data_IF_479964524483
#
_entry.id   IF_479964524483
#
_cell.length_a   1.000
_cell.length_b   1.000
_cell.length_c   1.000
_cell.angle_alpha   90.00
_cell.angle_beta   90.00
_cell.angle_gamma   90.00
#
_symmetry.space_group_name_H-M   'P 1'
#
loop_
_entity.id
_entity.type
_entity.pdbx_description
1 polymer ?
#
# COMPACT_ATOMS: atom_id res chain seq x y z
N UNK A 1 15.00 -2.51 8.04
CA UNK A 1 14.75 -2.51 6.77
C UNK A 1 13.20 -3.33 5.99
N UNK A 2 12.64 -2.89 5.58
CA UNK A 2 11.72 -3.85 5.18
C UNK A 2 11.59 -3.74 3.62
N UNK A 3 11.81 -4.93 3.06
CA UNK A 3 11.91 -4.65 1.26
C UNK A 3 10.46 -6.30 1.21
N UNK A 4 9.46 -5.34 0.20
CA UNK A 4 8.51 -6.43 -0.27
C UNK A 4 8.78 -6.98 -1.51
N UNK A 5 8.86 -7.41 -1.80
CA UNK A 5 9.03 -7.63 -3.40
C UNK A 5 7.75 -9.35 -4.12
N UNK A 6 7.68 -8.89 -5.29
CA UNK A 6 6.59 -10.05 -5.97
C UNK A 6 7.25 -11.19 -6.95
N UNK A 7 8.66 -10.55 -6.99
CA UNK A 7 9.16 -11.47 -8.02
C UNK A 7 9.92 -12.50 -7.01
N UNK A 8 10.00 -13.75 -7.39
CA UNK A 8 10.04 -15.00 -6.92
C UNK A 8 11.82 -15.41 -7.23
N UNK A 9 12.04 -14.93 -7.94
CA UNK A 9 14.19 -14.51 -8.33
C UNK A 9 14.32 -14.17 -7.28
N UNK A 10 13.96 -13.07 -7.02
CA UNK A 10 14.44 -11.53 -5.91
C UNK A 10 13.98 -12.36 -4.22
N UNK A 11 13.58 -13.63 -4.08
CA UNK A 11 13.61 -13.98 -3.06
C UNK A 11 14.97 -15.17 -3.02
N UNK A 12 15.68 -16.03 -3.73
CA UNK A 12 16.56 -16.23 -3.97
C UNK A 12 18.01 -15.52 -3.43
N UNK A 13 17.85 -14.26 -3.49
CA UNK A 13 18.44 -13.14 -3.21
C UNK A 13 18.73 -12.71 -1.95
N UNK A 14 17.56 -12.70 -1.29
CA UNK A 14 16.93 -12.43 0.30
C UNK A 14 17.70 -13.05 1.01
N UNK A 15 17.05 -14.48 0.69
CA UNK A 15 18.25 -15.56 1.46
C UNK A 15 19.23 -15.32 1.71
N UNK A 16 19.77 -15.35 0.57
CA UNK A 16 21.60 -15.15 0.27
C UNK A 16 22.35 -13.99 1.22
N UNK A 17 21.67 -13.11 1.85
CA UNK A 17 22.22 -12.23 3.17
C UNK A 17 22.59 -12.61 3.91
N UNK A 18 24.07 -12.57 4.05
CA UNK A 18 24.62 -13.09 5.26
C UNK A 18 24.60 -12.19 6.67
N UNK A 19 24.05 -13.23 7.67
CA UNK A 19 24.26 -12.83 8.98
C UNK A 19 25.46 -12.09 9.21
N UNK A 20 25.50 -10.17 9.63
CA UNK A 20 26.60 -9.47 9.83
C UNK A 20 26.54 -8.54 8.96
N UNK A 21 26.21 -8.97 7.48
CA UNK A 21 26.34 -7.98 6.53
C UNK A 21 26.45 -6.22 6.63
N UNK A 22 26.99 -5.73 6.58
CA UNK A 22 27.22 -4.55 6.61
C UNK A 22 26.33 -3.54 5.98
N UNK A 23 25.24 -2.75 5.89
CA UNK A 23 24.51 -2.68 5.03
C UNK A 23 24.31 -0.45 5.28
N UNK A 24 24.87 0.22 4.27
CA UNK A 24 25.41 1.65 4.69
C UNK A 24 24.03 2.19 3.83
N UNK A 25 23.27 2.95 4.68
CA UNK A 25 22.49 4.15 4.03
C UNK A 25 22.74 5.72 4.01
N UNK A 26 23.50 6.14 2.81
CA UNK A 26 23.67 7.00 3.06
C UNK A 26 24.90 7.80 4.19
N UNK A 27 24.58 8.08 5.63
CA UNK A 27 25.41 8.44 6.82
C UNK A 27 25.39 7.17 7.57
N UNK A 28 24.12 6.48 7.64
CA UNK A 28 23.75 5.67 8.37
C UNK A 28 24.27 4.18 8.33
N UNK A 29 24.91 3.59 9.51
CA UNK A 29 25.84 2.25 9.08
C UNK A 29 24.70 1.16 10.07
N UNK A 30 24.31 0.41 9.28
CA UNK A 30 23.30 -0.97 9.79
C UNK A 30 24.66 -1.92 9.47
N UNK A 31 23.84 -3.22 10.31
CA UNK A 31 24.29 -4.95 10.18
C UNK A 31 22.96 -5.41 9.89
N UNK A 32 22.82 -6.63 9.00
CA UNK A 32 22.21 -7.13 8.89
C UNK A 32 21.95 -8.12 9.95
N UNK A 33 20.99 -8.90 10.91
CA UNK A 33 20.92 -9.45 11.93
C UNK A 33 19.88 -10.57 11.77
N UNK A 34 19.56 -10.73 10.70
CA UNK A 34 18.77 -11.90 9.65
C UNK A 34 17.77 -11.50 9.26
N UNK A 35 17.46 -12.56 8.55
CA UNK A 35 16.10 -12.58 7.38
C UNK A 35 15.06 -12.82 7.93
N UNK A 36 13.98 -12.31 8.28
CA UNK A 36 12.35 -13.02 8.86
C UNK A 36 11.97 -12.87 7.61
N UNK A 37 10.75 -13.91 7.02
CA UNK A 37 10.22 -14.01 6.15
C UNK A 37 8.92 -13.88 6.74
N UNK A 38 7.55 -12.57 6.72
CA UNK A 38 6.29 -12.84 7.29
C UNK A 38 6.18 -11.82 6.80
N UNK A 39 4.81 -12.28 6.33
CA UNK A 39 3.44 -10.52 6.53
C UNK A 39 4.25 -9.87 7.70
N UNK A 40 4.07 -8.64 7.87
CA UNK A 40 4.40 -7.81 9.14
C UNK A 40 2.76 -7.75 9.63
N UNK A 41 1.83 -8.33 9.24
CA UNK A 41 0.53 -8.35 9.35
C UNK A 41 -0.21 -9.27 9.28
N UNK A 42 0.21 -10.36 9.44
CA UNK A 42 -0.25 -11.88 9.32
C UNK A 42 -1.16 -12.47 8.13
N UNK A 43 -0.46 -12.05 6.76
CA UNK A 43 -0.88 -12.47 5.58
C UNK A 43 0.55 -13.50 5.35
N UNK A 44 -0.14 -14.69 4.72
CA UNK A 44 0.59 -15.88 4.60
C UNK A 44 1.66 -15.36 3.73
N UNK A 45 2.86 -16.20 2.86
CA UNK A 45 3.74 -15.30 2.27
C UNK A 45 3.88 -16.14 1.19
N UNK A 46 3.16 -16.84 0.05
CA UNK A 46 3.46 -17.14 -1.11
C UNK A 46 2.50 -16.21 -1.89
N UNK A 47 3.04 -15.45 -2.84
CA UNK A 47 2.28 -14.90 -4.01
C UNK A 47 1.29 -15.50 -5.16
N UNK A 48 2.44 -16.36 -5.02
CA UNK A 48 1.35 -17.16 -6.66
C UNK A 48 -0.28 -18.02 -5.99
N UNK A 49 -0.35 -17.93 -4.84
CA UNK A 49 -1.78 -18.56 -4.43
C UNK A 49 -2.68 -17.02 -3.33
N UNK A 50 -1.73 -15.87 -3.31
CA UNK A 50 -2.55 -15.12 -2.15
C UNK A 50 -3.42 -14.05 -2.84
N UNK A 51 -3.59 -13.66 -4.03
CA UNK A 51 -4.87 -13.10 -4.70
C UNK A 51 -5.28 -13.98 -4.62
N UNK A 52 -5.47 -15.63 -5.16
CA UNK A 52 -6.48 -16.23 -5.04
C UNK A 52 -7.18 -16.69 -4.32
N UNK A 53 -6.19 -16.93 -2.80
CA UNK A 53 -6.49 -17.11 -1.18
C UNK A 53 -7.39 -16.06 -0.93
N UNK A 54 -6.94 -14.83 -1.03
CA UNK A 54 -7.66 -13.62 -0.93
C UNK A 54 -9.00 -13.40 -1.55
N UNK A 55 -9.08 -13.44 -2.97
CA UNK A 55 -10.16 -13.45 -3.95
C UNK A 55 -11.33 -14.40 -2.99
N UNK A 56 -10.50 -15.85 -2.81
CA UNK A 56 -12.07 -17.09 -2.38
C UNK A 56 -12.29 -16.42 -0.72
N UNK A 57 -11.32 -16.11 0.08
CA UNK A 57 -11.61 -15.74 1.61
C UNK A 57 -12.51 -14.46 1.77
N UNK A 58 -12.66 -13.66 0.40
CA UNK A 58 -13.27 -12.48 0.13
C UNK A 58 -14.97 -12.94 -0.51
N UNK A 59 -15.00 -14.08 -1.31
CA UNK A 59 -16.44 -14.30 -1.59
C UNK A 59 -17.02 -14.75 -0.67
N UNK A 60 -16.47 -15.06 0.45
CA UNK A 60 -17.31 -15.40 1.78
C UNK A 60 -18.06 -14.92 2.62
N UNK A 61 -17.35 -13.36 2.47
CA UNK A 61 -18.02 -11.90 3.09
C UNK A 61 -17.64 -11.08 2.90
N UNK A 62 -18.48 -10.42 2.24
CA UNK A 62 -19.02 -8.74 2.02
C UNK A 62 -17.82 -7.70 3.01
N UNK A 63 -16.97 -6.83 2.17
CA UNK A 63 -16.19 -5.87 3.53
C UNK A 63 -17.13 -4.96 3.52
N UNK A 64 -17.32 -4.02 4.50
CA UNK A 64 -17.91 -3.26 4.61
C UNK A 64 -17.37 -1.80 4.88
N UNK A 65 -16.05 -1.89 5.45
CA UNK A 65 -15.29 -0.71 5.53
C UNK A 65 -13.64 -1.27 5.59
N UNK A 66 -13.04 -0.48 4.77
CA UNK A 66 -11.51 -0.44 4.83
C UNK A 66 -10.73 0.44 5.70
N UNK A 67 -9.71 0.37 6.76
CA UNK A 67 -9.21 1.30 7.46
C UNK A 67 -7.71 1.40 6.80
N UNK A 68 -7.49 2.15 6.53
CA UNK A 68 -5.73 2.67 6.00
C UNK A 68 -5.42 3.45 6.98
N UNK A 69 -4.32 2.87 7.82
CA UNK A 69 -3.67 3.37 8.38
C UNK A 69 -1.96 4.03 8.18
N UNK A 70 -2.21 4.97 7.53
CA UNK A 70 -0.90 6.06 7.06
C UNK A 70 0.37 5.77 7.82
N UNK A 71 1.10 5.20 7.66
CA UNK A 71 1.64 5.03 8.73
C UNK A 71 3.27 5.88 8.78
N UNK A 72 3.56 6.44 7.63
CA UNK A 72 4.70 7.53 6.94
C UNK A 72 4.28 8.81 5.83
N UNK A 73 4.62 9.66 5.50
CA UNK A 73 3.91 11.00 5.41
C UNK A 73 3.60 10.62 4.12
N UNK A 74 2.55 10.96 3.58
CA UNK A 74 1.64 10.47 2.21
C UNK A 74 1.44 11.84 1.42
N UNK A 75 1.70 12.08 0.32
CA UNK A 75 0.85 12.95 -0.49
C UNK A 75 0.92 12.16 -1.78
N UNK A 76 -0.17 12.72 -2.93
CA UNK A 76 -0.10 12.19 -3.74
C UNK A 76 0.01 13.19 -5.02
N UNK A 77 -0.06 13.43 -6.45
CA UNK A 77 0.68 14.04 -7.20
C UNK A 77 -0.44 15.30 -7.48
N UNK A 78 -0.68 16.12 -7.59
CA UNK A 78 -1.84 17.50 -8.09
C UNK A 78 -1.20 18.00 -9.13
N UNK A 79 -2.54 18.89 -9.86
CA UNK A 79 -2.06 19.53 -11.26
C UNK A 79 -1.22 21.03 -11.00
N UNK A 80 -1.42 21.55 -9.68
CA UNK A 80 -0.49 22.99 -9.35
C UNK A 80 0.14 22.47 -8.02
N UNK A 81 1.00 21.40 -7.95
CA UNK A 81 1.48 20.72 -6.36
C UNK A 81 0.98 19.52 -5.84
N UNK A 82 1.44 19.24 -4.60
CA UNK A 82 0.80 17.86 -3.95
C UNK A 82 -0.24 17.92 -3.03
N UNK A 83 -0.67 17.24 -3.33
CA UNK A 83 -2.43 16.52 -2.20
C UNK A 83 -1.67 15.95 -0.99
N UNK A 84 -1.89 16.45 0.05
CA UNK A 84 -1.90 15.98 1.30
C UNK A 84 -2.81 15.26 1.91
N UNK A 85 -4.43 15.34 1.66
CA UNK A 85 -5.65 14.52 2.07
C UNK A 85 -5.79 13.38 0.91
N UNK A 86 -5.53 12.78 1.77
CA UNK A 86 -5.81 10.94 0.78
C UNK A 86 -7.63 10.93 0.66
N UNK A 87 -8.04 11.19 -0.17
CA UNK A 87 -9.35 11.22 -1.11
C UNK A 87 -9.38 9.44 -1.42
N UNK A 88 -10.47 8.62 -1.30
CA UNK A 88 -10.40 7.34 -2.20
C UNK A 88 -9.80 7.34 -3.48
N UNK A 89 -10.02 8.39 -4.39
CA UNK A 89 -9.81 8.67 -5.38
C UNK A 89 -8.38 8.31 -6.10
N UNK A 90 -7.87 8.91 -4.96
CA UNK A 90 -6.40 9.67 -5.02
C UNK A 90 -5.61 8.22 -4.43
N UNK A 91 -6.00 7.62 -3.26
CA UNK A 91 -5.30 5.86 -2.77
C UNK A 91 -5.07 5.13 -4.21
N UNK A 92 -6.36 5.10 -4.54
CA UNK A 92 -6.81 4.34 -5.45
C UNK A 92 -6.04 4.13 -6.61
N UNK A 93 -6.50 5.21 -7.90
CA UNK A 93 -5.83 5.66 -8.86
C UNK A 93 -4.24 5.52 -8.41
N UNK A 94 -3.29 6.04 -7.57
CA UNK A 94 -1.85 5.55 -6.90
C UNK A 94 -1.58 4.04 -6.78
N UNK A 95 -2.71 3.18 -6.72
CA UNK A 95 -2.56 2.21 -6.28
C UNK A 95 -2.78 1.26 -7.81
N UNK A 96 -4.03 1.57 -8.70
CA UNK A 96 -3.87 1.16 -10.00
C UNK A 96 -2.72 1.51 -10.42
N UNK A 97 -2.01 2.54 -10.73
CA UNK A 97 -0.89 2.92 -11.14
C UNK A 97 0.55 2.38 -10.72
N UNK A 98 0.28 1.75 -9.62
CA UNK A 98 1.68 0.98 -9.43
C UNK A 98 0.84 -0.78 -9.25
N UNK A 99 0.10 -1.15 -9.55
CA UNK A 99 -0.44 -2.65 -10.32
C UNK A 99 -0.23 -2.30 -11.47
N UNK A 100 -0.43 -1.24 -12.32
CA UNK A 100 -0.09 -1.77 -14.17
C UNK A 100 1.18 -1.67 -14.45
N UNK A 101 2.40 -0.48 -13.26
CA UNK A 101 3.35 -0.76 -13.40
C UNK A 101 4.22 -1.58 -13.22
N UNK A 102 3.50 -2.84 -12.44
CA UNK A 102 3.96 -4.19 -12.19
C UNK A 102 4.30 -5.09 -12.71
N UNK A 103 4.67 -6.42 -12.46
CA UNK A 103 4.69 -7.47 -13.85
C UNK A 103 3.40 -8.57 -13.45
N UNK A 104 2.00 -7.57 -13.05
CA UNK A 104 1.25 -8.09 -12.97
C UNK A 104 0.23 -9.00 -14.23
N UNK A 105 -0.17 -9.81 -14.25
CA UNK A 105 -0.91 -10.76 -15.40
C UNK A 105 -2.25 -9.66 -16.09
N UNK A 106 -2.83 -9.14 -14.83
CA UNK A 106 -3.48 -8.40 -15.74
C UNK A 106 -3.64 -6.43 -15.57
N UNK A 107 -4.32 -5.89 -16.07
CA UNK A 107 -4.28 -4.48 -16.69
C UNK A 107 -5.27 -3.79 -16.39
N UNK A 108 -5.03 -2.94 -14.90
CA UNK A 108 -6.55 -2.65 -14.38
C UNK A 108 -7.15 -1.38 -15.25
N UNK A 109 -8.23 -1.04 -16.00
CA UNK A 109 -8.95 0.07 -15.92
C UNK A 109 -8.80 0.98 -14.90
N UNK A 110 -7.95 2.35 -15.08
CA UNK A 110 -7.68 3.32 -14.55
C UNK A 110 -9.22 4.61 -14.28
N UNK A 111 -9.93 4.28 -15.20
CA UNK A 111 -11.33 5.31 -15.11
C UNK A 111 -12.48 4.42 -14.68
N UNK A 112 -12.18 2.78 -14.78
CA UNK A 112 -12.53 1.92 -14.09
C UNK A 112 -12.91 2.05 -12.89
N UNK A 113 -11.75 2.01 -12.42
CA UNK A 113 -11.24 2.70 -10.56
C UNK A 113 -11.62 3.93 -9.94
N UNK A 114 -11.65 4.85 -10.76
CA UNK A 114 -11.86 5.79 -10.44
C UNK A 114 -13.73 6.26 -10.41
N UNK A 115 -14.45 5.54 -11.10
CA UNK A 115 -15.47 5.44 -11.13
C UNK A 115 -16.31 4.74 -9.79
N UNK A 116 -15.63 3.57 -9.54
CA UNK A 116 -15.78 2.81 -8.76
C UNK A 116 -15.33 3.49 -7.13
N UNK A 117 -14.05 4.27 -7.07
CA UNK A 117 -13.59 4.87 -5.78
C UNK A 117 -14.26 6.07 -5.56
N UNK A 118 -15.26 6.81 -6.67
CA UNK A 118 -16.16 7.75 -6.17
C UNK A 118 -17.47 7.35 -5.24
N UNK A 119 -17.57 6.05 -5.34
CA UNK A 119 -19.29 5.51 -4.74
C UNK A 119 -18.25 5.31 -3.74
N UNK A 120 -17.19 4.99 -3.27
CA UNK A 120 -16.64 4.63 -1.57
C UNK A 120 -16.74 6.26 -0.74
N UNK A 121 -17.61 6.07 0.33
CA UNK A 121 -17.53 6.79 0.78
C UNK A 121 -16.37 7.22 2.16
N UNK A 122 -15.62 8.39 2.88
CA UNK A 122 -14.78 8.39 3.62
C UNK A 122 -16.32 8.81 5.27
N UNK A 123 -16.24 7.53 5.91
CA UNK A 123 -16.75 7.51 7.25
C UNK A 123 -16.07 8.42 8.20
N UNK A 124 -14.81 8.04 8.43
CA UNK A 124 -13.98 8.53 9.70
C UNK A 124 -12.49 8.67 8.98
N UNK A 125 -11.87 9.97 9.80
CA UNK A 125 -10.42 9.86 9.48
C UNK A 125 -10.31 10.62 11.01
N UNK A 126 -8.71 10.30 11.40
CA UNK A 126 -7.88 10.94 12.40
C UNK A 126 -6.32 11.61 11.68
N UNK A 127 -6.24 12.24 12.20
CA UNK A 127 -4.04 12.08 12.00
C UNK A 127 -4.08 13.88 11.71
N UNK A 128 -3.11 14.05 11.15
CA UNK A 128 -2.20 15.29 10.90
C UNK A 128 -1.15 15.80 9.49
N UNK A 129 -0.90 16.08 9.24
CA UNK A 129 0.24 16.49 8.20
C UNK A 129 1.52 16.46 8.75
N UNK A 130 2.65 15.84 8.21
CA UNK A 130 3.95 15.83 8.48
C UNK A 130 4.77 16.31 7.52
N UNK A 131 5.58 17.62 7.77
CA UNK A 131 6.90 17.64 6.43
C UNK A 131 8.19 16.75 7.47
N UNK A 132 8.59 16.22 6.10
CA UNK A 132 9.99 15.38 5.85
C UNK A 132 10.84 15.71 4.88
N UNK A 133 12.24 15.44 5.18
CA UNK A 133 13.19 15.99 3.79
C UNK A 133 14.19 14.89 4.11
N UNK A 134 13.96 14.36 2.73
CA UNK A 134 14.80 13.69 1.95
C UNK A 134 15.83 14.46 1.11
N UNK A 135 17.11 13.90 1.14
CA UNK A 135 18.12 14.48 0.35
C UNK A 135 18.78 15.81 1.11
N UNK A 136 19.21 16.88 0.47
CA UNK A 136 19.97 17.92 0.61
C UNK A 136 18.90 18.59 1.03
N UNK A 137 17.71 19.56 -0.13
CA UNK A 137 17.08 19.96 0.03
C UNK A 137 15.63 19.83 -0.41
N UNK A 138 15.39 18.82 -0.13
CA UNK A 138 13.81 18.61 -0.75
C UNK A 138 12.33 18.02 0.15
N UNK A 139 11.92 18.47 0.74
CA UNK A 139 10.94 18.28 1.57
C UNK A 139 9.64 17.84 0.81
N UNK A 140 8.82 17.02 2.11
CA UNK A 140 7.49 16.59 1.25
C UNK A 140 6.69 17.03 2.51
N UNK A 141 5.56 17.80 2.35
CA UNK A 141 4.51 17.20 3.86
C UNK A 141 3.29 16.47 3.24
N UNK A 142 3.27 15.91 3.96
CA UNK A 142 2.55 14.30 3.90
C UNK A 142 1.49 13.92 4.99
N UNK A 143 0.53 13.68 4.63
CA UNK A 143 -0.88 12.79 6.14
C UNK A 143 -0.39 11.65 6.55
N UNK A 144 -0.03 11.67 8.33
CA UNK A 144 0.20 9.93 8.64
C UNK A 144 -1.47 10.63 9.55
N UNK A 145 -1.69 8.89 9.47
CA UNK A 145 -3.24 9.00 9.82
C UNK A 145 -3.94 8.11 10.04
N UNK A 146 -5.32 7.62 10.17
CA UNK A 146 -6.27 6.77 9.92
C UNK A 146 -7.28 7.15 8.84
N UNK A 147 -7.43 6.83 7.91
CA UNK A 147 -8.95 6.72 7.08
C UNK A 147 -9.67 5.72 6.59
N UNK A 148 -10.84 5.69 7.51
CA UNK A 148 -12.00 4.40 7.08
C UNK A 148 -12.81 4.97 6.21
N UNK A 149 -12.88 3.74 5.53
CA UNK A 149 -13.85 3.90 3.97
C UNK A 149 -15.11 2.89 4.28
N UNK A 150 -16.29 3.23 3.88
CA UNK A 150 -17.38 2.45 3.99
C UNK A 150 -16.91 2.35 2.36
N UNK A 151 -17.14 1.07 1.94
CA UNK A 151 -17.81 0.02 0.61
C UNK A 151 -18.97 -0.91 0.82
N UNK A 152 -19.97 -0.34 1.57
CA UNK A 152 -20.88 -1.27 1.76
C UNK A 152 -22.01 -0.83 0.29
N UNK A 153 -21.71 0.15 -0.28
CA UNK A 153 -22.55 0.19 -1.69
C UNK A 153 -22.58 -0.21 -2.79
N UNK A 154 -21.27 -0.72 -2.91
CA UNK A 154 -19.96 -1.33 -3.83
C UNK A 154 -20.91 -2.84 -4.04
N UNK A 155 -20.89 -3.16 -5.57
CA UNK A 155 -21.45 -4.46 -6.29
C UNK A 155 -20.54 -5.35 -6.00
N UNK A 156 -20.31 -6.33 -5.17
CA UNK A 156 -19.96 -7.21 -5.25
C UNK A 156 -18.62 -7.63 -5.76
N UNK A 157 -18.11 -7.58 -6.87
CA UNK A 157 -17.21 -7.37 -8.41
C UNK A 157 -16.36 -5.95 -7.85
N UNK A 158 -17.26 -4.97 -7.66
CA UNK A 158 -16.19 -3.83 -7.24
C UNK A 158 -15.71 -4.29 -5.96
N UNK A 159 -16.54 -4.57 -4.65
CA UNK A 159 -16.17 -4.56 -3.41
C UNK A 159 -15.00 -5.54 -3.28
N UNK A 160 -15.05 -6.77 -4.17
CA UNK A 160 -13.53 -7.45 -4.73
C UNK A 160 -12.26 -6.46 -5.00
N UNK A 161 -12.45 -6.45 -6.00
CA UNK A 161 -11.48 -5.15 -6.20
C UNK A 161 -11.02 -4.52 -5.78
N UNK A 162 -12.14 -3.32 -5.16
CA UNK A 162 -11.22 -2.45 -4.48
C UNK A 162 -10.53 -2.77 -2.76
N UNK A 163 -11.15 -4.68 -2.26
CA UNK A 163 -10.33 -4.80 -0.73
C UNK A 163 -9.03 -5.26 -1.42
N UNK A 164 -8.98 -6.14 -2.74
CA UNK A 164 -7.56 -6.41 -3.27
C UNK A 164 -6.37 -5.56 -3.65
N UNK A 165 -7.49 -4.04 -4.42
CA UNK A 165 -6.02 -2.87 -4.36
C UNK A 165 -5.80 -2.83 -2.80
N UNK A 166 -6.70 -2.28 -2.12
CA UNK A 166 -6.26 -1.89 -0.09
C UNK A 166 -5.51 -2.61 0.02
N UNK A 167 -5.71 -4.24 0.21
CA UNK A 167 -4.48 -5.49 0.60
C UNK A 167 -3.39 -4.86 -0.13
N UNK A 168 -3.25 -4.91 -1.52
CA UNK A 168 -2.22 -4.39 -2.43
C UNK A 168 -1.44 -3.24 -1.62
N UNK A 169 -1.96 -1.89 -1.52
CA UNK A 169 -1.32 -1.35 -1.10
C UNK A 169 -0.03 -1.60 0.22
N UNK A 170 -0.86 -2.58 1.28
CA UNK A 170 0.56 -2.77 2.03
C UNK A 170 1.65 -3.39 1.71
N UNK A 171 1.59 -3.79 0.52
CA UNK A 171 3.17 -3.69 -0.07
C UNK A 171 3.68 -2.49 -0.91
N UNK A 172 3.24 -2.39 -1.57
CA UNK A 172 3.70 -1.05 -2.69
C UNK A 172 3.57 0.04 -2.05
N UNK A 173 2.86 0.73 -0.70
CA UNK A 173 2.56 1.80 -0.37
C UNK A 173 1.30 2.46 -1.27
N UNK A 174 1.50 3.59 -0.64
CA UNK A 174 0.31 4.67 -1.65
C UNK A 174 0.55 5.97 -1.52
N UNK A 175 0.54 6.78 -2.69
CA UNK A 175 0.74 8.24 -2.98
C UNK A 175 2.11 7.93 -3.51
N UNK A 176 2.99 9.03 -3.29
CA UNK A 176 4.36 9.40 -4.06
C UNK A 176 5.09 8.96 -3.55
N UNK A 177 6.40 8.86 -3.92
CA UNK A 177 7.67 8.22 -3.25
C UNK A 177 7.75 6.81 -1.91
N UNK A 178 6.82 5.80 -2.81
CA UNK A 178 6.67 4.61 -2.04
C UNK A 178 8.05 4.25 -1.80
N UNK A 179 8.68 4.15 -2.84
CA UNK A 179 9.86 3.49 -3.15
C UNK A 179 11.20 4.51 -2.18
N UNK A 180 11.13 5.33 -1.18
CA UNK A 180 11.65 5.93 -0.53
C UNK A 180 11.13 6.05 1.01
N UNK A 181 10.26 4.88 1.09
CA UNK A 181 9.75 4.85 2.33
C UNK A 181 8.71 5.90 3.00
N UNK A 182 7.84 6.18 2.27
CA UNK A 182 6.90 7.20 2.02
C UNK A 182 5.50 6.57 1.64
N UNK A 183 4.42 6.82 2.37
CA UNK A 183 3.11 6.05 1.89
C UNK A 183 3.17 4.89 2.48
N UNK A 184 3.82 4.55 3.38
CA UNK A 184 3.81 3.21 3.96
C UNK A 184 2.24 3.17 4.94
N UNK A 185 1.42 1.68 4.45
CA UNK A 185 0.62 1.90 5.05
C UNK A 185 -0.13 0.31 5.56
N UNK A 186 -0.88 0.53 6.78
CA UNK A 186 -1.88 -1.25 7.26
C UNK A 186 -2.98 -0.79 6.85
N UNK A 187 -3.36 -1.98 6.15
CA UNK A 187 -4.96 -1.92 5.99
C UNK A 187 -6.24 -3.04 7.28
N UNK A 188 -6.72 -2.55 7.83
CA UNK A 188 -7.49 -3.38 7.95
C UNK A 188 -9.44 -3.32 7.67
N UNK A 189 -9.35 -5.09 7.20
CA UNK A 189 -11.19 -4.67 6.90
C UNK A 189 -12.33 -4.92 7.40
N UNK A 190 -13.40 -4.75 7.56
CA UNK A 190 -14.31 -5.34 8.40
C UNK A 190 -15.37 -5.24 7.51
N UNK A 191 -16.21 -6.64 8.35
CA UNK A 191 -17.45 -7.18 7.34
C UNK A 191 -19.06 -6.92 8.23
N UNK A 192 -18.41 -6.40 8.97
CA UNK A 192 -19.59 -5.97 10.29
C UNK A 192 -20.24 -4.10 10.02
#
# INVERSE_FOLDING_TARGET
LHISTWHSELWGLLDSIPKGLEVVFGRLRTTAIGVRYGAPFNLPLKVDNELELISRRLSAKQVKRITFEIMTPTSFNGTHGDITFPTSSLIFSSLVDKWNAGDMTDVLDKDLIRTVAAKVTLERWEGHTKRVFYGRDRGLTGFVGKFTFNISKLTEEENQLITILALFGQHCGIGRLSSQSLGQVRVTLQNK
#
